data_IF_953213263288
#
_entry.id   IF_953213263288
#
_cell.length_a   1.000
_cell.length_b   1.000
_cell.length_c   1.000
_cell.angle_alpha   90.00
_cell.angle_beta   90.00
_cell.angle_gamma   90.00
#
_symmetry.space_group_name_H-M   'P 1'
#
loop_
_entity.id
_entity.type
_entity.pdbx_description
1 polymer ?
#
# COMPACT_ATOMS: atom_id res chain seq x y z
N UNK A 1 -1.09 -11.26 19.54
CA UNK A 1 -0.91 -11.65 17.97
C UNK A 1 -1.21 -10.68 17.12
N UNK A 2 -1.46 -9.97 17.15
CA UNK A 2 -2.53 -8.50 15.98
C UNK A 2 -0.38 -7.70 15.28
N UNK A 3 -0.15 -7.35 16.52
CA UNK A 3 1.45 -6.63 16.70
C UNK A 3 2.43 -7.51 15.20
N UNK A 4 2.38 -8.79 15.64
CA UNK A 4 3.31 -9.01 14.94
C UNK A 4 2.89 -9.13 12.78
N UNK A 5 1.93 -9.64 12.69
CA UNK A 5 1.53 -9.28 12.11
C UNK A 5 1.24 -7.93 11.23
N UNK A 6 0.80 -7.12 11.88
CA UNK A 6 1.21 -5.52 11.64
C UNK A 6 2.93 -5.20 10.92
N UNK A 7 3.72 -5.88 11.32
CA UNK A 7 5.01 -5.29 11.19
C UNK A 7 5.25 -6.34 10.51
N UNK A 8 4.85 -7.57 9.73
CA UNK A 8 5.26 -8.37 8.58
C UNK A 8 4.21 -7.40 8.01
N UNK A 9 3.06 -6.86 7.85
CA UNK A 9 2.63 -6.20 6.65
C UNK A 9 2.94 -4.82 6.13
N UNK A 10 3.70 -4.01 7.24
CA UNK A 10 4.64 -2.94 6.83
C UNK A 10 5.58 -3.23 6.25
N UNK A 11 6.27 -4.54 6.60
CA UNK A 11 7.84 -4.87 5.93
C UNK A 11 7.04 -4.89 4.48
N UNK A 12 6.67 -5.91 3.74
CA UNK A 12 5.93 -6.23 2.80
C UNK A 12 5.48 -5.32 1.79
N UNK A 13 5.05 -3.73 2.52
CA UNK A 13 4.44 -2.88 1.56
C UNK A 13 5.52 -2.39 1.50
N UNK A 14 7.14 -2.43 2.38
CA UNK A 14 8.17 -1.25 1.88
C UNK A 14 9.00 -2.09 0.98
N UNK A 15 8.78 -3.50 0.95
CA UNK A 15 9.47 -4.22 -0.11
C UNK A 15 8.52 -4.46 -1.16
N UNK A 16 7.64 -4.23 -1.64
CA UNK A 16 7.11 -4.24 -2.81
C UNK A 16 7.27 -3.66 -3.48
N UNK A 17 8.10 -3.55 -4.86
CA UNK A 17 8.16 -2.67 -6.02
C UNK A 17 6.85 -3.18 -6.82
N UNK A 18 5.79 -4.24 -6.93
CA UNK A 18 4.86 -3.79 -7.88
C UNK A 18 3.26 -3.70 -7.30
N UNK A 19 2.82 -2.98 -8.08
CA UNK A 19 1.22 -2.01 -8.00
C UNK A 19 0.19 -3.21 -7.33
N UNK A 20 0.46 -4.50 -8.16
CA UNK A 20 -0.65 -5.20 -8.18
C UNK A 20 -0.20 -6.12 -6.46
N UNK A 21 0.57 -5.99 -6.24
CA UNK A 21 1.28 -6.92 -4.73
C UNK A 21 0.83 -5.74 -3.68
N UNK A 22 1.03 -4.73 -3.91
CA UNK A 22 0.41 -3.53 -3.01
C UNK A 22 -1.25 -3.12 -3.29
N UNK A 23 -2.01 -3.55 -4.19
CA UNK A 23 -3.28 -3.21 -4.02
C UNK A 23 -3.73 -4.76 -3.15
N UNK A 24 -3.02 -5.98 -3.81
CA UNK A 24 -3.26 -7.02 -2.87
C UNK A 24 -3.17 -7.11 -1.64
N UNK A 25 -2.01 -6.30 -0.81
CA UNK A 25 -1.99 -6.16 0.43
C UNK A 25 -2.82 -5.55 1.34
N UNK A 26 -3.13 -4.33 0.35
CA UNK A 26 -4.34 -3.34 0.75
C UNK A 26 -5.60 -4.12 1.22
N UNK A 27 -6.00 -4.82 0.10
CA UNK A 27 -6.88 -5.10 -0.21
C UNK A 27 -7.55 -6.49 1.08
N UNK A 28 -5.99 -7.42 1.69
CA UNK A 28 -6.11 -8.13 2.87
C UNK A 28 -6.00 -7.43 3.87
N UNK A 29 -5.27 -6.32 4.66
CA UNK A 29 -5.08 -5.23 5.21
C UNK A 29 -6.87 -5.09 5.74
N UNK A 30 -7.58 -4.46 4.31
CA UNK A 30 -9.45 -4.14 4.63
C UNK A 30 -9.66 -5.11 5.02
N UNK A 31 -9.78 -6.27 4.12
CA UNK A 31 -10.42 -7.83 5.07
C UNK A 31 -10.37 -7.33 6.58
N UNK A 32 -8.93 -7.83 6.89
CA UNK A 32 -8.71 -8.16 8.18
C UNK A 32 -9.41 -6.62 9.45
N UNK A 33 -9.08 -5.50 9.03
CA UNK A 33 -9.84 -4.75 9.39
C UNK A 33 -11.82 -5.21 9.83
N UNK A 34 -12.07 -5.75 8.54
CA UNK A 34 -13.76 -5.79 8.94
C UNK A 34 -13.98 -6.60 9.63
N UNK A 35 -12.79 -7.97 9.39
CA UNK A 35 -12.91 -8.88 10.17
C UNK A 35 -12.71 -8.86 11.92
N UNK A 36 -12.45 -7.09 11.96
CA UNK A 36 -12.06 -7.00 13.65
C UNK A 36 -10.51 -7.73 14.19
N UNK A 37 -9.77 -7.89 13.36
CA UNK A 37 -8.60 -8.39 13.47
C UNK A 37 -7.47 -7.36 13.96
N UNK A 38 -7.98 -6.21 13.35
CA UNK A 38 -6.69 -5.17 13.65
C UNK A 38 -7.80 -4.13 13.50
N UNK A 39 -7.26 -3.03 14.73
CA UNK A 39 -7.86 -2.10 15.51
C UNK A 39 -7.87 -0.82 13.62
N UNK A 40 -8.85 0.39 14.16
CA UNK A 40 -8.86 1.60 13.05
C UNK A 40 -7.09 2.22 13.20
N UNK A 41 -6.58 2.39 14.10
CA UNK A 41 -5.32 2.37 14.38
C UNK A 41 -4.15 1.88 13.87
N UNK A 42 -4.54 0.65 13.92
CA UNK A 42 -3.21 -0.34 13.29
C UNK A 42 -3.67 -0.30 11.39
N UNK A 43 -5.13 0.04 11.10
CA UNK A 43 -5.64 0.32 9.72
C UNK A 43 -4.58 1.26 9.05
N UNK A 44 -5.23 2.64 9.73
CA UNK A 44 -4.48 3.55 9.24
C UNK A 44 -3.18 3.74 9.53
N UNK A 45 -2.17 3.36 10.09
CA UNK A 45 -1.04 3.19 10.43
C UNK A 45 -0.30 1.98 8.73
N UNK A 46 -1.07 1.04 8.59
CA UNK A 46 -0.44 0.80 7.45
C UNK A 46 -0.97 1.45 6.07
N UNK A 47 -1.92 1.80 5.85
CA UNK A 47 -2.57 2.68 5.12
C UNK A 47 -1.59 4.18 4.56
N UNK A 48 -0.66 4.55 5.62
CA UNK A 48 0.19 4.98 5.34
C UNK A 48 1.60 4.81 5.02
N UNK A 49 2.20 3.28 4.84
CA UNK A 49 3.12 2.59 4.30
C UNK A 49 2.63 2.37 2.71
N UNK A 50 1.08 1.95 2.62
CA UNK A 50 1.11 2.07 1.46
C UNK A 50 0.91 2.85 0.49
N UNK A 51 0.03 4.03 0.80
CA UNK A 51 0.05 5.40 0.15
C UNK A 51 0.96 5.87 -0.65
N UNK A 52 2.39 6.60 0.33
CA UNK A 52 3.62 7.15 -0.74
C UNK A 52 4.04 6.45 -1.63
N UNK A 53 3.80 4.95 -1.79
CA UNK A 53 4.04 3.74 -2.76
C UNK A 53 3.28 3.94 -3.55
N UNK A 54 1.92 3.93 -3.60
CA UNK A 54 0.97 3.99 -4.72
C UNK A 54 0.76 5.45 -5.35
N UNK A 55 0.90 6.31 -4.83
CA UNK A 55 1.27 8.10 -4.70
C UNK A 55 2.41 8.08 -5.91
N UNK A 56 3.80 7.47 -5.16
CA UNK A 56 5.13 8.02 -6.33
C UNK A 56 4.78 7.21 -7.47
N UNK A 57 3.59 6.34 -8.11
CA UNK A 57 3.53 5.56 -9.30
C UNK A 57 2.64 6.42 -10.04
N UNK A 58 1.64 7.02 -9.47
CA UNK A 58 0.62 7.81 -9.94
C UNK A 58 1.46 9.11 -10.44
N UNK A 59 2.59 9.50 -9.57
CA UNK A 59 3.37 10.67 -10.05
C UNK A 59 4.47 10.27 -11.26
N UNK A 60 4.82 9.14 -11.50
CA UNK A 60 5.65 8.44 -12.31
C UNK A 60 4.81 8.08 -13.50
N UNK A 61 3.44 7.99 -13.64
CA UNK A 61 3.09 7.67 -14.25
C UNK A 61 2.90 9.08 -15.05
N UNK A 62 2.11 10.20 -14.63
CA UNK A 62 1.67 11.46 -15.25
C UNK A 62 3.60 11.82 -15.43
N UNK A 63 4.53 11.75 -15.12
CA UNK A 63 5.68 12.20 -15.93
C UNK A 63 5.99 11.30 -17.22
N UNK A 64 5.87 9.85 -17.47
CA UNK A 64 5.73 8.94 -18.49
C UNK A 64 4.82 9.69 -19.33
N UNK A 65 3.72 9.90 -19.06
CA UNK A 65 2.39 10.23 -20.06
C UNK A 65 2.89 11.75 -20.07
N UNK A 66 3.41 12.57 -20.28
CA UNK A 66 3.82 14.09 -20.17
C UNK A 66 4.95 14.00 -21.70
N UNK A 67 5.93 12.61 -20.84
CA UNK A 67 7.16 12.49 -22.07
C UNK A 67 6.54 12.30 -23.42
N UNK A 68 5.56 11.41 -22.93
CA UNK A 68 5.17 10.75 -25.07
C UNK A 68 3.87 11.54 -25.23
N UNK A 69 4.07 12.99 -24.46
CA UNK A 69 3.17 13.73 -25.30
C UNK A 69 3.87 14.51 -26.16
N UNK A 70 5.27 14.95 -25.73
CA UNK A 70 6.22 15.83 -25.75
C UNK A 70 7.19 15.67 -26.80
N UNK A 71 7.06 14.44 -28.02
CA UNK A 71 7.69 13.98 -28.68
C UNK A 71 7.12 13.38 -29.93
#
# INVERSE_FOLDING_TARGET
MAQLKLMEYKKKARETASLKELFTLFDTVSNYYELGYIDEAEFEEIKQVIWPNLKSITALKRQIDQAMKAG
#
